data_IF_219296676439
#
_entry.id   IF_219296676439
#
_cell.length_a   1.000
_cell.length_b   1.000
_cell.length_c   1.000
_cell.angle_alpha   90.00
_cell.angle_beta   90.00
_cell.angle_gamma   90.00
#
_symmetry.space_group_name_H-M   'P 1'
#
loop_
_entity.id
_entity.type
_entity.pdbx_description
1 polymer ?
#
# COMPACT_ATOMS: atom_id res chain seq x y z
N UNK A 1 -10.05 36.50 -21.70
CA UNK A 1 -10.05 36.32 -19.57
C UNK A 1 -9.38 35.22 -19.52
N UNK A 2 -8.44 35.21 -19.00
CA UNK A 2 -7.43 34.10 -18.64
C UNK A 2 -7.97 34.20 -16.56
N UNK A 3 -8.43 33.08 -16.46
CA UNK A 3 -8.94 33.18 -14.78
C UNK A 3 -8.05 32.65 -14.19
N UNK A 4 -7.59 33.67 -13.46
CA UNK A 4 -6.48 33.08 -12.20
C UNK A 4 -6.63 31.71 -11.25
N UNK A 5 -5.70 30.82 -11.68
CA UNK A 5 -5.41 30.06 -11.17
C UNK A 5 -5.06 30.10 -9.35
N UNK A 6 -6.02 29.62 -8.13
CA UNK A 6 -5.42 29.89 -6.87
C UNK A 6 -4.40 29.42 -6.66
N UNK A 7 -3.34 29.77 -6.55
CA UNK A 7 -2.02 29.33 -6.02
C UNK A 7 -2.11 28.93 -4.57
N UNK A 8 -1.90 27.57 -4.46
CA UNK A 8 -2.05 27.41 -2.93
C UNK A 8 -0.23 27.02 -2.37
N UNK A 9 0.06 28.04 -1.54
CA UNK A 9 1.91 28.06 -1.30
C UNK A 9 2.14 26.70 -0.67
N UNK A 10 1.73 25.96 -0.45
CA UNK A 10 2.26 24.55 0.51
C UNK A 10 1.85 22.97 -0.90
N UNK A 11 1.08 23.35 -2.12
CA UNK A 11 0.97 22.13 -3.00
C UNK A 11 1.86 22.24 -4.03
N UNK A 12 2.57 23.44 -4.13
CA UNK A 12 3.67 24.04 -4.83
C UNK A 12 4.91 23.89 -4.34
N UNK A 13 5.29 23.34 -3.15
CA UNK A 13 5.74 22.99 -2.44
C UNK A 13 6.23 21.84 -2.39
N UNK A 14 5.07 21.09 -2.20
CA UNK A 14 4.91 19.41 -2.07
C UNK A 14 5.08 19.10 -3.55
N UNK A 15 5.05 19.54 -4.72
CA UNK A 15 5.12 18.77 -6.20
C UNK A 15 6.54 18.92 -6.11
N UNK A 16 7.22 20.23 -5.62
CA UNK A 16 8.79 20.68 -6.09
C UNK A 16 9.29 19.82 -5.31
N UNK A 17 8.80 18.85 -4.60
CA UNK A 17 9.85 18.25 -3.58
C UNK A 17 9.48 16.75 -4.32
N UNK A 18 8.96 16.49 -5.03
CA UNK A 18 7.99 15.13 -5.61
C UNK A 18 8.57 14.48 -7.09
N UNK A 19 9.39 15.60 -7.59
CA UNK A 19 10.03 15.73 -8.74
C UNK A 19 11.46 14.97 -8.79
N UNK A 20 11.46 14.11 -9.26
CA UNK A 20 13.36 14.10 -9.36
C UNK A 20 13.71 15.04 -10.74
N UNK A 21 14.56 15.86 -10.30
CA UNK A 21 15.65 16.85 -10.89
C UNK A 21 16.12 16.05 -11.66
N UNK A 22 16.03 14.93 -12.76
CA UNK A 22 17.13 14.79 -14.00
C UNK A 22 16.51 14.83 -15.19
N UNK A 23 16.48 15.45 -16.35
CA UNK A 23 16.37 15.79 -17.55
C UNK A 23 17.24 14.84 -18.22
N UNK A 24 18.19 14.54 -17.67
CA UNK A 24 19.44 13.85 -18.16
C UNK A 24 20.74 13.08 -17.37
N UNK A 25 19.84 11.52 -17.01
CA UNK A 25 20.88 10.61 -15.80
C UNK A 25 21.82 9.84 -17.41
N UNK A 26 22.86 8.99 -16.72
CA UNK A 26 23.59 7.99 -18.06
C UNK A 26 22.64 7.02 -18.32
N UNK A 27 22.68 6.44 -19.31
CA UNK A 27 22.57 5.49 -20.23
C UNK A 27 21.93 4.04 -19.26
N UNK A 28 20.49 4.22 -18.88
CA UNK A 28 19.55 3.35 -18.54
C UNK A 28 19.42 2.16 -19.74
N UNK A 29 20.54 1.88 -20.96
CA UNK A 29 20.39 0.42 -21.27
C UNK A 29 20.80 -0.72 -20.49
N UNK A 30 21.50 -0.56 -19.27
CA UNK A 30 21.65 -1.79 -18.98
C UNK A 30 20.36 -1.67 -17.37
N UNK A 31 19.99 -0.64 -17.35
CA UNK A 31 18.68 -1.40 -16.43
C UNK A 31 17.94 -2.62 -15.92
N UNK A 32 17.97 -3.31 -15.47
CA UNK A 32 17.11 -4.79 -15.13
C UNK A 32 15.86 -3.88 -15.90
N UNK A 33 15.17 -4.69 -16.94
CA UNK A 33 13.96 -4.29 -16.97
C UNK A 33 12.94 -4.00 -16.44
N UNK A 34 11.82 -2.57 -16.18
CA UNK A 34 11.00 -2.51 -14.46
C UNK A 34 10.51 -3.72 -14.58
N UNK A 35 10.26 -4.00 -12.90
CA UNK A 35 9.57 -5.41 -12.91
C UNK A 35 7.94 -5.70 -13.50
N UNK A 36 7.97 -6.28 -14.42
CA UNK A 36 6.78 -6.43 -14.92
C UNK A 36 4.98 -6.16 -13.75
N UNK A 37 4.95 -4.59 -13.20
CA UNK A 37 3.85 -4.80 -12.40
C UNK A 37 2.68 -5.17 -13.38
N UNK A 38 2.17 -6.06 -13.19
CA UNK A 38 0.90 -6.94 -13.70
C UNK A 38 -0.33 -5.51 -13.70
N UNK A 39 -0.56 -5.51 -15.05
CA UNK A 39 -1.77 -4.29 -15.15
C UNK A 39 -2.82 -4.79 -13.66
N UNK A 40 -2.50 -4.31 -12.57
CA UNK A 40 -3.58 -4.43 -11.79
C UNK A 40 -4.87 -3.98 -12.36
N UNK A 41 -6.20 -4.96 -12.47
CA UNK A 41 -7.01 -4.62 -13.73
C UNK A 41 -7.80 -3.86 -12.36
N UNK A 42 -8.11 -2.38 -13.09
CA UNK A 42 -9.19 -1.26 -12.36
C UNK A 42 -9.14 -1.30 -10.73
N UNK A 43 -7.55 -1.81 -9.79
CA UNK A 43 -8.48 -1.65 -8.45
C UNK A 43 -8.89 -0.20 -8.10
N UNK A 44 -9.88 0.12 -6.82
CA UNK A 44 -9.86 0.76 -7.05
C UNK A 44 -8.77 1.53 -6.00
N UNK A 45 -9.10 2.90 -6.19
CA UNK A 45 -8.18 3.87 -5.84
C UNK A 45 -7.61 3.58 -3.82
N UNK A 46 -9.00 3.07 -3.44
CA UNK A 46 -9.17 2.80 -2.16
C UNK A 46 -7.64 1.25 -1.93
N UNK A 47 -8.65 -0.11 -2.98
CA UNK A 47 -7.64 -1.28 -3.09
C UNK A 47 -6.05 -0.64 -3.11
N UNK A 48 -5.85 0.02 -3.85
CA UNK A 48 -4.28 0.19 -4.80
C UNK A 48 -3.92 0.85 -3.12
N UNK A 49 -4.49 1.57 -2.28
CA UNK A 49 -3.94 2.34 -1.03
C UNK A 49 -3.70 1.40 0.27
N UNK A 50 -4.75 0.45 0.27
CA UNK A 50 -4.42 -0.80 1.22
C UNK A 50 -3.47 -1.54 0.81
N UNK A 51 -3.32 -1.68 -0.37
CA UNK A 51 -2.37 -2.55 -0.87
C UNK A 51 -1.10 -2.37 -0.42
N UNK A 52 -0.52 -0.56 -0.89
CA UNK A 52 0.74 0.39 -0.56
C UNK A 52 0.98 0.06 0.75
N UNK A 53 -0.18 0.15 1.77
CA UNK A 53 0.51 -0.39 3.24
C UNK A 53 0.46 -1.85 3.74
N UNK A 54 -0.23 -2.63 3.09
CA UNK A 54 0.56 -4.24 3.71
C UNK A 54 1.47 -4.46 3.03
N UNK A 55 2.20 -3.54 1.66
CA UNK A 55 3.27 -4.04 1.57
C UNK A 55 4.23 -3.20 2.29
N UNK A 56 4.39 -2.03 2.74
CA UNK A 56 4.88 -1.43 3.39
C UNK A 56 4.97 -2.05 5.30
N UNK A 57 3.70 -2.75 5.18
CA UNK A 57 4.13 -3.54 6.53
C UNK A 57 4.74 -4.79 6.30
N UNK A 58 5.02 -5.50 5.07
CA UNK A 58 5.18 -6.89 4.83
C UNK A 58 7.33 -6.45 4.62
N UNK A 59 7.62 -5.32 4.43
CA UNK A 59 8.83 -4.73 4.46
C UNK A 59 9.51 -4.12 6.12
N UNK A 60 8.77 -3.75 6.57
CA UNK A 60 8.47 -3.19 8.19
C UNK A 60 8.73 -4.49 9.45
N UNK A 61 8.28 -5.62 8.61
CA UNK A 61 8.30 -6.82 9.68
C UNK A 61 9.85 -7.34 9.16
N UNK A 62 10.02 -7.71 7.97
CA UNK A 62 11.22 -8.26 7.55
C UNK A 62 12.69 -7.31 8.12
N UNK A 63 12.39 -6.13 8.01
CA UNK A 63 13.41 -5.42 8.74
C UNK A 63 13.60 -4.95 9.88
N UNK A 64 12.83 -6.29 10.51
CA UNK A 64 12.22 -5.93 12.16
C UNK A 64 11.65 -4.58 12.71
N UNK A 65 10.95 -4.13 12.16
CA UNK A 65 10.96 -2.75 12.95
C UNK A 65 8.98 -2.83 12.82
N UNK A 66 8.73 -3.69 14.06
CA UNK A 66 7.39 -4.32 14.49
C UNK A 66 6.28 -2.96 14.69
N UNK A 67 6.92 -1.67 15.18
CA UNK A 67 5.93 -0.51 15.53
C UNK A 67 5.75 0.13 13.80
N UNK A 68 6.51 0.03 13.21
CA UNK A 68 5.85 0.50 11.36
C UNK A 68 5.03 -0.36 11.20
N UNK A 69 5.51 -1.46 11.05
CA UNK A 69 4.52 -2.94 10.35
C UNK A 69 2.92 -2.73 11.48
N UNK A 70 2.94 -2.29 12.65
CA UNK A 70 1.69 -2.43 13.60
C UNK A 70 1.05 -1.29 13.04
N UNK A 71 1.53 0.05 12.68
CA UNK A 71 0.72 1.30 12.66
C UNK A 71 0.53 1.33 10.50
N UNK A 72 0.72 0.60 10.29
CA UNK A 72 0.26 0.26 8.62
C UNK A 72 -0.20 -0.94 9.00
N UNK A 73 -0.85 -1.82 9.56
CA UNK A 73 -1.46 -2.60 9.25
C UNK A 73 -2.99 -2.36 10.26
N UNK A 74 -2.51 -1.35 11.07
CA UNK A 74 -3.81 -0.70 11.78
C UNK A 74 -4.03 0.59 10.84
N UNK A 75 -3.29 1.12 10.43
CA UNK A 75 -4.31 1.76 8.68
C UNK A 75 -4.56 1.08 8.06
N UNK A 76 -4.20 -0.26 7.57
CA UNK A 76 -4.95 -0.48 6.07
C UNK A 76 -6.36 -1.30 6.85
N UNK A 77 -6.33 -1.61 8.66
CA UNK A 77 -7.59 -2.13 9.04
C UNK A 77 -8.53 -1.20 8.96
N UNK A 78 -8.09 -0.18 9.11
CA UNK A 78 -9.42 0.96 9.28
C UNK A 78 -9.60 1.75 8.03
N UNK A 79 -8.97 1.74 7.09
CA UNK A 79 -9.16 2.05 5.55
C UNK A 79 -10.09 0.70 5.36
N UNK A 80 -9.81 -0.33 5.10
CA UNK A 80 -10.98 -1.70 4.98
C UNK A 80 -12.61 -1.80 5.50
N UNK A 81 -11.91 -1.39 6.54
CA UNK A 81 -13.38 -0.73 7.14
C UNK A 81 -14.35 -0.15 7.02
N UNK A 82 -13.65 1.49 6.66
CA UNK A 82 -14.17 2.34 5.95
C UNK A 82 -15.30 1.95 4.77
N UNK A 83 -14.20 1.29 4.12
CA UNK A 83 -14.69 0.99 2.85
C UNK A 83 -16.21 0.09 2.97
N UNK A 84 -16.07 -1.12 3.93
CA UNK A 84 -17.34 -1.82 4.27
C UNK A 84 -18.33 -1.05 4.71
N UNK A 85 -18.15 0.21 5.56
CA UNK A 85 -19.34 1.08 6.44
C UNK A 85 -19.53 1.50 5.08
N UNK A 86 -18.98 2.19 3.95
CA UNK A 86 -19.50 2.41 2.42
C UNK A 86 -20.29 1.98 1.99
N UNK A 87 -20.43 0.27 2.27
CA UNK A 87 -21.49 -0.25 1.16
C UNK A 87 -20.54 -1.42 0.36
N UNK A 88 -19.44 -1.42 0.42
CA UNK A 88 -18.37 -2.29 -0.11
C UNK A 88 -18.72 -3.57 0.86
N UNK A 89 -19.29 -4.94 -0.12
CA UNK A 89 -19.47 -6.16 0.74
C UNK A 89 -18.80 -7.18 -0.40
N UNK A 90 -17.59 -6.78 -0.32
CA UNK A 90 -16.60 -7.52 -1.25
C UNK A 90 -16.00 -8.54 -0.20
N UNK A 91 -16.18 -10.35 0.08
CA UNK A 91 -15.92 -10.96 0.55
C UNK A 91 -14.11 -11.20 0.69
N UNK A 92 -13.74 -11.17 -0.42
CA UNK A 92 -12.13 -10.34 -0.19
C UNK A 92 -11.96 -9.49 1.06
N UNK A 93 -12.84 -8.58 0.61
CA UNK A 93 -11.81 -7.24 2.16
C UNK A 93 -12.11 -8.24 3.83
N UNK A 94 -13.32 -8.41 3.80
CA UNK A 94 -13.32 -9.56 4.85
C UNK A 94 -12.31 -10.62 5.02
N UNK A 95 -11.95 -11.37 3.96
CA UNK A 95 -10.93 -11.95 4.28
C UNK A 95 -9.59 -11.31 4.60
N UNK A 96 -9.41 -10.08 4.00
CA UNK A 96 -8.11 -9.53 4.18
C UNK A 96 -8.33 -8.73 5.67
N UNK A 97 -8.85 -8.51 6.59
CA UNK A 97 -9.42 -8.18 7.45
C UNK A 97 -8.90 -9.31 8.69
N UNK A 98 -9.39 -10.59 8.29
CA UNK A 98 -9.26 -11.83 9.44
C UNK A 98 -7.38 -12.13 9.09
N UNK A 99 -6.62 -11.77 8.06
CA UNK A 99 -5.32 -11.79 7.58
C UNK A 99 -4.55 -10.95 8.02
N UNK A 100 -5.12 -9.99 7.95
CA UNK A 100 -4.27 -8.44 9.33
C UNK A 100 -4.25 -9.00 10.60
N UNK A 101 -5.53 -9.65 11.38
CA UNK A 101 -5.56 -9.63 12.53
C UNK A 101 -4.82 -10.99 12.71
N UNK A 102 -4.71 -11.52 11.98
CA UNK A 102 -3.64 -12.88 12.27
C UNK A 102 -2.16 -12.53 11.74
N UNK A 103 -1.72 -11.58 11.21
CA UNK A 103 -0.82 -11.04 10.87
C UNK A 103 0.31 -10.40 12.34
N UNK A 104 -0.88 -10.01 12.60
CA UNK A 104 -0.73 -8.92 14.22
C UNK A 104 -0.67 -9.95 15.19
N UNK A 105 -1.06 -11.05 15.45
CA UNK A 105 -1.21 -12.12 16.21
C UNK A 105 0.33 -12.60 16.59
N UNK A 106 0.71 -13.11 15.15
CA UNK A 106 1.66 -13.58 14.51
C UNK A 106 3.10 -12.97 14.89
N UNK A 107 3.06 -11.70 14.74
CA UNK A 107 3.97 -10.41 15.46
C UNK A 107 4.32 -10.54 16.58
N UNK A 108 2.91 -10.55 17.71
CA UNK A 108 2.93 -10.38 19.02
C UNK A 108 3.84 -12.12 19.30
N UNK A 109 3.95 -12.94 18.64
CA UNK A 109 4.68 -13.95 19.02
C UNK A 109 5.97 -13.99 18.54
N UNK A 110 6.55 -13.27 18.23
CA UNK A 110 7.80 -12.78 17.30
C UNK A 110 8.00 -14.32 15.73
N UNK A 111 6.56 -14.41 15.47
CA UNK A 111 6.84 -15.45 14.24
C UNK A 111 6.44 -14.69 12.99
N UNK A 112 7.78 -13.99 12.60
CA UNK A 112 7.85 -13.17 11.14
C UNK A 112 7.55 -13.71 10.08
N UNK A 113 8.03 -14.99 10.48
CA UNK A 113 8.02 -15.72 9.01
C UNK A 113 6.01 -16.08 8.97
N UNK A 114 5.45 -16.59 10.29
CA UNK A 114 4.21 -16.29 9.63
C UNK A 114 3.36 -15.52 9.11
N UNK A 115 3.99 -14.19 10.44
CA UNK A 115 3.37 -13.01 10.02
C UNK A 115 3.50 -12.40 8.43
N UNK A 116 4.26 -13.20 7.93
CA UNK A 116 4.78 -12.31 6.54
C UNK A 116 3.69 -13.54 5.64
N UNK A 117 3.89 -14.64 5.98
CA UNK A 117 2.46 -15.57 5.53
C UNK A 117 0.98 -14.75 5.31
N UNK A 118 0.50 -14.92 6.49
CA UNK A 118 -0.65 -13.99 6.89
C UNK A 118 -0.95 -12.76 5.93
N UNK A 119 0.34 -12.18 5.43
CA UNK A 119 0.14 -10.61 5.35
C UNK A 119 0.20 -11.05 3.37
N UNK A 120 0.98 -11.95 2.91
CA UNK A 120 0.74 -12.31 1.73
C UNK A 120 -0.53 -13.30 1.52
N UNK A 121 -1.52 -13.49 2.33
CA UNK A 121 -2.99 -13.81 1.88
C UNK A 121 -3.20 -12.88 2.15
N UNK A 122 -3.63 -11.87 2.62
CA UNK A 122 -4.04 -10.23 3.30
C UNK A 122 -3.78 -10.07 1.63
N UNK A 123 -2.78 -9.43 0.96
CA UNK A 123 -2.26 -8.95 -0.32
C UNK A 123 -2.86 -9.70 -1.17
N UNK A 124 -3.16 -11.28 -1.55
CA UNK A 124 -3.75 -11.63 -2.52
C UNK A 124 -5.39 -11.82 -2.61
N UNK A 125 -5.90 -11.91 -1.01
CA UNK A 125 -6.95 -11.43 -1.09
C UNK A 125 -7.54 -10.37 -1.85
N UNK A 126 -7.07 -8.61 -1.51
CA UNK A 126 -6.89 -7.31 -1.91
C UNK A 126 -6.65 -7.58 -4.03
N UNK A 127 -5.92 -8.56 -4.17
CA UNK A 127 -5.86 -8.57 -5.43
C UNK A 127 -6.92 -9.19 -6.27
N UNK A 128 -7.40 -10.17 -5.57
CA UNK A 128 -8.56 -11.25 -6.36
C UNK A 128 -9.27 -9.94 -7.29
N UNK A 129 -9.34 -10.44 -8.30
CA UNK A 129 -10.75 -9.56 -8.94
C UNK A 129 -11.79 -10.11 -8.42
N UNK A 130 -12.74 -8.88 -8.54
CA UNK A 130 -14.32 -8.99 -7.83
C UNK A 130 -15.38 -9.31 -9.08
#
# INVERSE_FOLDING_TARGET
MPTAAAQHPYLDLFSFALVPRMKTGPDHAKDPPPPHLLPLASASPEAKQVLELLLGADHDIRDDHDQAAGINLALAETRIRLAVSHGDKSPALQTALTRIAQAREEMAKHDTRRACAALADAVRAVMAPH
#
